data_IF_231644966533
#
_entry.id   IF_231644966533
#
_cell.length_a   1.000
_cell.length_b   1.000
_cell.length_c   1.000
_cell.angle_alpha   90.00
_cell.angle_beta   90.00
_cell.angle_gamma   90.00
#
_symmetry.space_group_name_H-M   'P 1'
#
loop_
_entity.id
_entity.type
_entity.pdbx_description
1 polymer ?
#
# COMPACT_ATOMS: atom_id res chain seq x y z
N UNK A 1 -9.93 -2.06 6.06
CA UNK A 1 -9.24 -3.42 5.81
C UNK A 1 -7.98 -3.28 5.67
N UNK A 2 -7.23 -4.90 6.30
CA UNK A 2 -5.51 -5.04 6.18
C UNK A 2 -5.56 -5.99 5.04
N UNK A 3 -4.49 -5.27 4.47
CA UNK A 3 -3.52 -5.87 3.63
C UNK A 3 -2.48 -6.88 4.01
N UNK A 4 -2.09 -8.06 3.54
CA UNK A 4 -1.32 -8.71 3.22
C UNK A 4 0.08 -8.26 4.60
N UNK A 5 0.17 -9.67 5.75
CA UNK A 5 1.32 -9.04 6.72
C UNK A 5 1.24 -7.83 7.39
N UNK A 6 -0.40 -7.26 7.32
CA UNK A 6 -0.61 -6.17 8.28
C UNK A 6 -0.51 -6.65 9.71
N UNK A 7 -0.05 -5.33 10.57
CA UNK A 7 -0.48 -5.74 11.86
C UNK A 7 -1.07 -3.97 12.82
N UNK A 8 -2.00 -4.09 13.13
CA UNK A 8 -2.74 -2.68 14.07
C UNK A 8 -3.09 -3.12 14.90
N UNK A 9 -2.77 -2.31 16.00
CA UNK A 9 -3.94 -1.99 17.32
C UNK A 9 -4.98 -1.12 17.56
N UNK A 10 -6.07 -1.42 17.54
CA UNK A 10 -7.47 -0.71 18.04
C UNK A 10 -7.18 -0.08 19.92
N UNK A 11 -7.51 0.86 19.23
CA UNK A 11 -7.58 2.17 20.80
C UNK A 11 -8.63 3.00 20.93
N UNK A 12 -9.78 2.46 21.23
CA UNK A 12 -10.82 3.66 20.77
C UNK A 12 -11.56 3.77 22.51
N UNK A 13 -11.94 5.01 22.84
CA UNK A 13 -12.19 5.59 23.87
C UNK A 13 -13.22 6.24 23.98
N UNK A 14 -13.50 7.53 24.98
CA UNK A 14 -14.83 8.18 24.94
C UNK A 14 -14.19 9.52 24.50
N UNK A 15 -12.67 9.84 24.46
CA UNK A 15 -12.32 11.15 23.32
C UNK A 15 -11.83 11.04 21.85
N UNK A 16 -10.89 9.76 21.79
CA UNK A 16 -10.36 9.46 20.71
C UNK A 16 -10.67 8.21 20.07
N UNK A 17 -10.61 7.95 18.70
CA UNK A 17 -10.46 6.39 17.95
C UNK A 17 -9.35 6.52 17.46
N UNK A 18 -8.65 5.52 17.86
CA UNK A 18 -6.79 5.83 17.74
C UNK A 18 -6.48 4.23 17.33
N UNK A 19 -6.13 4.09 16.52
CA UNK A 19 -5.12 2.92 15.46
C UNK A 19 -4.09 3.24 15.97
N UNK A 20 -3.09 2.24 16.04
CA UNK A 20 -1.27 2.33 15.84
C UNK A 20 -1.04 0.99 14.92
N UNK A 21 -0.40 1.16 13.39
CA UNK A 21 -0.17 0.87 12.13
C UNK A 21 1.23 0.03 12.91
N UNK A 22 1.29 -0.92 12.71
CA UNK A 22 2.66 -1.61 13.06
C UNK A 22 3.97 -1.87 11.86
N UNK A 23 2.33 -2.24 10.78
CA UNK A 23 2.99 -2.97 9.95
C UNK A 23 2.03 -3.28 8.69
N UNK A 24 2.60 -3.13 7.11
CA UNK A 24 1.96 -3.36 6.25
C UNK A 24 1.04 -2.28 5.84
N UNK A 25 -0.44 -2.27 5.08
CA UNK A 25 -1.22 -1.49 4.63
C UNK A 25 -2.78 -1.59 5.15
N UNK A 26 -3.12 -0.68 5.35
CA UNK A 26 -4.65 -0.67 5.76
C UNK A 26 -5.82 0.15 5.16
N UNK A 27 -6.62 0.00 4.57
CA UNK A 27 -7.40 0.57 4.15
C UNK A 27 -8.67 1.21 4.85
N UNK A 28 -8.79 2.34 5.25
CA UNK A 28 -9.71 3.12 6.55
C UNK A 28 -10.94 3.75 5.41
N UNK A 29 -12.05 3.56 6.16
CA UNK A 29 -13.12 4.15 5.53
C UNK A 29 -13.76 4.50 7.53
N UNK A 30 -14.39 5.88 7.45
CA UNK A 30 -14.60 6.50 8.47
C UNK A 30 -15.99 6.79 8.37
N UNK A 31 -17.00 6.51 9.13
CA UNK A 31 -18.18 6.62 9.20
C UNK A 31 -17.74 8.39 10.21
N UNK A 32 -19.41 9.52 10.20
CA UNK A 32 -19.50 10.16 10.93
C UNK A 32 -19.43 9.47 11.89
N UNK A 33 -19.44 10.04 13.39
CA UNK A 33 -18.82 9.95 14.55
C UNK A 33 -20.90 10.25 15.60
N UNK A 34 -21.31 9.35 15.45
CA UNK A 34 -22.57 9.62 16.68
C UNK A 34 -22.71 10.87 17.91
N UNK A 35 -21.36 10.35 17.89
CA UNK A 35 -20.81 11.03 19.29
C UNK A 35 -20.73 12.66 19.34
N UNK A 36 -21.57 13.39 20.12
CA UNK A 36 -20.94 15.08 20.39
C UNK A 36 -20.28 15.06 21.52
N UNK A 37 -19.31 16.21 21.42
CA UNK A 37 -18.39 16.19 20.27
C UNK A 37 -17.94 14.96 19.94
N UNK A 38 -17.64 15.19 18.16
CA UNK A 38 -17.24 14.17 17.60
C UNK A 38 -15.89 13.89 17.67
N UNK A 39 -15.81 12.48 18.11
CA UNK A 39 -14.16 11.89 18.18
C UNK A 39 -13.40 12.51 17.36
N UNK A 40 -11.97 12.71 17.38
CA UNK A 40 -11.27 12.38 16.39
C UNK A 40 -10.79 10.70 15.77
N UNK A 41 -10.44 10.26 14.54
CA UNK A 41 -10.21 9.48 14.37
C UNK A 41 -8.35 9.42 13.87
N UNK A 42 -8.00 8.85 14.77
CA UNK A 42 -6.42 9.06 14.07
C UNK A 42 -5.51 8.06 14.02
N UNK A 43 -4.65 7.45 13.43
CA UNK A 43 -3.74 6.97 12.99
C UNK A 43 -2.47 7.07 13.34
N UNK A 44 -1.71 6.48 14.35
CA UNK A 44 -0.13 6.54 14.78
C UNK A 44 0.59 5.54 14.48
N UNK A 45 1.93 6.43 14.10
CA UNK A 45 3.04 5.78 13.65
C UNK A 45 4.13 6.29 13.56
N UNK A 46 5.66 5.45 13.42
CA UNK A 46 6.96 5.55 14.13
C UNK A 46 6.88 7.10 13.05
N UNK A 47 6.46 7.56 12.22
CA UNK A 47 6.46 8.40 11.52
C UNK A 47 5.64 9.64 11.72
N UNK A 48 4.72 9.61 12.76
CA UNK A 48 3.88 10.68 13.16
C UNK A 48 2.64 10.32 13.33
N UNK A 49 1.32 11.17 13.06
CA UNK A 49 0.28 10.69 13.00
C UNK A 49 -0.70 11.39 11.58
N UNK A 50 -1.81 10.88 11.78
CA UNK A 50 -2.64 10.63 10.76
C UNK A 50 -4.14 11.37 11.28
N UNK A 51 -4.75 12.30 10.97
CA UNK A 51 -5.90 12.17 11.25
C UNK A 51 -6.51 12.14 9.84
N UNK A 52 -8.00 11.82 10.58
CA UNK A 52 -8.92 11.28 9.07
C UNK A 52 -9.91 12.74 9.51
N UNK A 53 -10.36 13.47 8.45
CA UNK A 53 -11.20 14.25 8.28
C UNK A 53 -12.62 13.76 7.63
N UNK A 54 -13.10 12.73 7.93
CA UNK A 54 -14.05 11.94 7.57
C UNK A 54 -13.97 11.19 6.18
N UNK A 55 -13.14 10.30 5.68
CA UNK A 55 -12.39 9.92 4.63
C UNK A 55 -12.30 8.64 4.40
N UNK A 56 -12.06 8.31 3.24
CA UNK A 56 -11.43 7.06 2.49
C UNK A 56 -10.25 6.93 1.91
N UNK A 57 -8.52 6.36 2.67
CA UNK A 57 -7.78 6.70 2.78
C UNK A 57 -7.02 5.48 2.84
N UNK A 58 -5.77 5.22 2.29
CA UNK A 58 -5.11 4.11 2.66
C UNK A 58 -3.83 4.51 3.25
N UNK A 59 -3.42 3.57 4.08
CA UNK A 59 -1.57 4.34 4.97
C UNK A 59 -1.07 2.79 4.76
N UNK A 60 0.12 2.96 3.91
CA UNK A 60 0.79 1.97 3.81
C UNK A 60 2.51 2.09 4.21
N UNK A 61 3.07 1.12 5.26
CA UNK A 61 4.38 1.56 5.64
C UNK A 61 5.33 0.80 4.58
N UNK A 62 6.23 1.89 4.21
CA UNK A 62 7.39 1.34 3.45
C UNK A 62 8.74 1.53 4.34
N UNK A 63 9.73 1.28 3.92
CA UNK A 63 10.75 1.50 4.76
C UNK A 63 11.42 2.44 5.05
N UNK A 64 11.36 3.23 6.39
CA UNK A 64 11.63 4.62 6.61
C UNK A 64 10.09 4.97 6.41
N UNK A 65 9.30 5.06 5.66
CA UNK A 65 8.16 6.04 4.66
C UNK A 65 7.06 5.42 5.04
N UNK A 66 6.23 6.45 5.26
CA UNK A 66 4.74 6.25 5.49
C UNK A 66 4.32 6.94 3.87
N UNK A 67 3.30 5.49 3.45
CA UNK A 67 2.59 6.71 1.98
C UNK A 67 1.16 6.29 2.58
N UNK A 68 0.68 7.48 2.21
CA UNK A 68 -0.90 7.72 2.17
C UNK A 68 -1.33 8.20 1.14
N UNK A 69 -2.61 7.45 0.69
CA UNK A 69 -3.94 7.68 -0.78
C UNK A 69 -4.92 8.25 -0.41
N UNK A 70 -5.44 9.42 -0.51
CA UNK A 70 -6.72 9.60 -0.09
C UNK A 70 -7.63 9.59 -1.10
N UNK A 71 -9.07 8.49 -0.74
CA UNK A 71 -9.71 8.72 -1.98
C UNK A 71 -10.98 9.38 -2.14
N UNK A 72 -11.58 10.09 -0.95
CA UNK A 72 -12.59 10.70 -0.54
C UNK A 72 -12.25 11.77 0.70
N UNK A 73 -13.14 12.85 0.27
CA UNK A 73 -12.60 13.66 1.39
C UNK A 73 -11.02 14.67 1.70
N UNK A 74 -10.37 14.07 2.85
CA UNK A 74 -8.99 14.46 3.06
C UNK A 74 -8.32 13.82 4.29
N UNK A 75 -7.11 14.12 4.27
CA UNK A 75 -6.67 13.62 6.01
C UNK A 75 -5.58 14.72 6.31
N UNK A 76 -4.90 14.82 7.63
CA UNK A 76 -4.47 15.77 8.43
C UNK A 76 -2.85 14.50 8.52
N UNK A 77 -1.74 15.10 7.32
CA UNK A 77 -0.96 14.50 8.06
C UNK A 77 0.08 15.65 8.94
N UNK A 78 0.60 14.28 10.21
CA UNK A 78 1.39 15.37 11.04
C UNK A 78 2.45 14.21 11.27
N UNK A 79 3.92 14.81 10.92
CA UNK A 79 5.13 14.56 11.08
C UNK A 79 5.59 14.62 12.51
N UNK A 80 6.16 13.94 12.87
CA UNK A 80 7.08 14.20 14.47
C UNK A 80 7.54 15.20 14.35
N UNK A 81 8.21 15.78 13.63
CA UNK A 81 9.18 16.99 14.04
C UNK A 81 8.94 17.75 12.89
N UNK A 82 8.12 17.91 11.79
CA UNK A 82 7.48 18.64 10.93
C UNK A 82 6.16 19.38 10.78
N UNK A 83 6.08 20.21 10.08
CA UNK A 83 4.83 20.97 9.97
C UNK A 83 3.71 19.96 9.45
N UNK A 84 2.51 20.38 10.42
CA UNK A 84 1.32 19.30 9.48
C UNK A 84 0.71 20.01 8.14
N UNK A 85 0.70 18.17 7.22
CA UNK A 85 0.23 18.60 5.51
C UNK A 85 -1.01 18.55 5.94
N UNK A 86 -2.06 19.14 4.96
CA UNK A 86 -3.34 18.53 4.61
C UNK A 86 -3.37 17.88 3.70
N UNK A 87 -3.52 16.47 3.15
CA UNK A 87 -4.09 16.14 1.74
C UNK A 87 -5.33 15.68 1.31
N UNK A 88 -5.76 16.20 0.23
CA UNK A 88 -6.82 16.38 -0.17
C UNK A 88 -7.18 15.16 -1.09
N UNK A 89 -9.00 14.87 -1.17
CA UNK A 89 -8.79 13.61 -1.99
C UNK A 89 -8.23 13.42 -3.52
N UNK A 90 -7.89 12.62 -4.51
CA UNK A 90 -7.34 12.53 -5.43
C UNK A 90 -5.35 12.48 -5.14
N UNK A 91 -4.88 13.01 -4.07
CA UNK A 91 -3.49 12.68 -3.72
C UNK A 91 -3.20 12.02 -2.82
N UNK A 92 -1.74 11.49 -3.47
CA UNK A 92 -0.97 10.66 -2.35
C UNK A 92 0.35 11.71 -1.72
N UNK A 93 0.92 10.86 -0.66
CA UNK A 93 2.30 11.81 -0.61
C UNK A 93 2.96 10.35 0.75
N UNK A 94 4.12 10.09 0.33
CA UNK A 94 5.07 9.93 0.93
C UNK A 94 5.77 10.52 2.02
N UNK A 95 5.21 10.65 3.49
CA UNK A 95 6.14 11.37 4.64
C UNK A 95 6.79 10.74 5.77
N UNK A 96 8.12 11.20 6.28
CA UNK A 96 8.12 10.51 8.05
C UNK A 96 8.71 11.60 8.38
N UNK A 97 9.07 11.07 9.88
CA UNK A 97 9.00 11.88 11.01
C UNK A 97 9.67 13.58 11.20
N UNK A 98 10.32 13.70 9.62
CA UNK A 98 10.41 15.11 9.36
C UNK A 98 9.53 15.79 8.66
N UNK A 99 8.92 15.50 7.54
CA UNK A 99 8.06 15.65 6.81
C UNK A 99 7.64 14.84 5.61
N UNK A 100 6.84 15.48 4.70
CA UNK A 100 6.30 15.19 3.39
C UNK A 100 7.76 15.46 2.35
N UNK A 101 8.17 14.04 1.96
CA UNK A 101 8.72 13.77 1.23
C UNK A 101 8.84 13.89 -0.42
N UNK A 102 7.43 13.34 -0.45
CA UNK A 102 7.21 13.38 -2.14
C UNK A 102 5.74 13.74 -2.08
N UNK A 103 5.03 14.04 -3.51
CA UNK A 103 3.34 13.84 -3.49
C UNK A 103 3.19 13.76 -4.90
N UNK A 104 2.13 12.88 -5.06
CA UNK A 104 1.66 12.66 -6.45
C UNK A 104 0.18 12.50 -6.45
N UNK A 105 -0.32 12.06 -7.26
CA UNK A 105 -1.60 12.10 -7.68
C UNK A 105 -2.09 10.51 -7.29
N UNK A 106 -3.12 10.62 -6.86
CA UNK A 106 -3.38 8.74 -6.14
C UNK A 106 -3.87 7.84 -7.68
N UNK A 107 -3.48 6.66 -7.53
CA UNK A 107 -3.85 5.59 -8.69
C UNK A 107 -4.78 5.27 -8.45
N UNK A 108 -5.91 5.39 -9.20
CA UNK A 108 -7.23 5.22 -8.89
C UNK A 108 -7.58 3.50 -8.44
N UNK A 109 -6.44 2.22 -9.26
CA UNK A 109 -6.18 1.25 -8.88
C UNK A 109 -5.42 0.88 -7.55
N UNK A 110 -4.95 1.82 -6.93
CA UNK A 110 -4.33 1.77 -5.40
C UNK A 110 -4.99 1.14 -4.63
N UNK A 111 -6.56 1.17 -4.58
CA UNK A 111 -7.29 0.46 -3.79
C UNK A 111 -8.12 -0.82 -4.19
N UNK A 112 -7.58 -1.43 -5.34
CA UNK A 112 -8.35 -2.99 -6.10
C UNK A 112 -7.43 -3.92 -5.11
N UNK A 113 -6.40 -3.68 -4.14
CA UNK A 113 -6.32 -4.87 -3.67
C UNK A 113 -6.72 -5.54 -2.75
N UNK A 114 -8.49 -4.15 -2.15
CA UNK A 114 -9.36 -4.65 -1.40
C UNK A 114 -10.35 -5.66 -2.26
N UNK A 115 -9.87 -6.18 -3.25
CA UNK A 115 -10.77 -6.74 -4.36
C UNK A 115 -9.87 -8.28 -4.67
N UNK A 116 -8.72 -8.32 -4.37
CA UNK A 116 -7.63 -9.89 -4.83
C UNK A 116 -7.17 -8.98 -6.01
N UNK A 117 -6.69 -7.40 -6.59
CA UNK A 117 -6.34 -7.32 -7.66
C UNK A 117 -5.10 -6.38 -7.70
N UNK A 118 -3.94 -6.69 -8.45
CA UNK A 118 -2.55 -5.37 -8.98
C UNK A 118 -3.69 -5.37 -10.15
N UNK A 119 -3.02 -3.63 -10.44
CA UNK A 119 -3.16 -2.98 -11.53
C UNK A 119 -2.15 -2.67 -11.89
N UNK A 120 -1.56 -2.83 -12.90
CA UNK A 120 -0.02 -2.86 -13.24
C UNK A 120 -0.57 -1.34 -14.39
N UNK A 121 0.34 0.16 -14.81
CA UNK A 121 -0.20 0.59 -15.72
C UNK A 121 1.51 1.00 -16.40
N UNK A 122 2.06 0.42 -17.13
CA UNK A 122 3.53 0.73 -17.52
C UNK A 122 4.38 0.60 -16.88
N UNK A 123 4.02 -0.52 -15.74
CA UNK A 123 5.30 -0.40 -14.25
C UNK A 123 6.44 -1.62 -14.68
N UNK A 124 7.94 -1.29 -14.74
CA UNK A 124 8.75 -2.14 -14.21
C UNK A 124 8.67 -3.51 -13.82
N UNK A 125 8.87 -4.56 -13.98
CA UNK A 125 8.73 -5.76 -14.00
C UNK A 125 9.15 -6.15 -12.63
N UNK A 126 10.30 -5.09 -12.20
CA UNK A 126 10.59 -5.54 -10.63
C UNK A 126 9.96 -5.14 -9.34
N UNK A 127 8.85 -4.02 -9.92
CA UNK A 127 7.99 -3.48 -8.84
C UNK A 127 6.64 -4.28 -9.04
N UNK A 128 6.33 -4.80 -10.20
CA UNK A 128 5.46 -6.14 -9.82
C UNK A 128 5.06 -6.99 -9.21
N UNK A 129 6.46 -7.63 -9.47
CA UNK A 129 6.82 -8.59 -8.58
C UNK A 129 7.23 -8.47 -7.62
N UNK A 130 7.91 -7.52 -6.91
CA UNK A 130 7.70 -6.81 -5.66
C UNK A 130 6.24 -7.43 -4.72
N UNK A 131 5.39 -6.36 -5.73
CA UNK A 131 4.12 -6.36 -5.07
C UNK A 131 4.00 -8.08 -5.19
N UNK A 132 3.54 -8.65 -6.25
CA UNK A 132 3.19 -9.81 -6.14
C UNK A 132 3.59 -11.10 -4.85
N UNK A 133 4.86 -10.49 -4.85
CA UNK A 133 6.01 -11.31 -3.44
C UNK A 133 5.39 -11.17 -2.11
N UNK A 134 4.39 -9.66 -1.70
CA UNK A 134 3.74 -9.55 -0.51
C UNK A 134 2.73 -10.69 -0.32
N UNK A 135 2.72 -10.82 -1.25
CA UNK A 135 1.04 -11.91 -1.51
C UNK A 135 1.05 -13.49 -1.21
N UNK A 136 2.63 -13.61 -1.27
CA UNK A 136 2.95 -15.20 -1.41
C UNK A 136 3.85 -15.48 -0.36
N UNK A 137 4.18 -16.72 -0.02
CA UNK A 137 5.01 -16.91 0.83
C UNK A 137 6.04 -17.61 0.02
N UNK A 138 7.48 -17.50 0.96
CA UNK A 138 8.48 -17.72 0.39
C UNK A 138 9.56 -16.86 -0.83
N UNK A 139 10.30 -16.95 -1.49
CA UNK A 139 11.03 -15.93 -2.57
C UNK A 139 10.59 -15.83 -3.19
N UNK A 140 10.43 -14.47 -3.97
CA UNK A 140 10.47 -13.84 -5.40
C UNK A 140 11.00 -13.46 -6.07
N UNK A 141 12.19 -14.24 -6.76
CA UNK A 141 13.24 -13.10 -7.14
C UNK A 141 13.05 -12.63 -8.80
N UNK A 142 13.41 -11.68 -8.71
CA UNK A 142 13.70 -10.87 -10.18
C UNK A 142 15.51 -10.65 -11.10
N UNK A 143 15.29 -11.54 -11.88
CA UNK A 143 16.58 -11.28 -12.33
C UNK A 143 16.69 -9.86 -12.95
N UNK A 144 18.22 -9.02 -12.91
CA UNK A 144 17.85 -7.75 -13.13
C UNK A 144 17.82 -7.51 -14.57
N UNK A 145 18.55 -8.67 -15.31
CA UNK A 145 18.08 -8.24 -17.38
C UNK A 145 16.64 -8.42 -17.30
N UNK A 146 15.75 -8.91 -16.55
CA UNK A 146 14.71 -8.66 -16.79
C UNK A 146 13.67 -7.60 -16.05
N UNK A 147 14.47 -7.20 -14.93
CA UNK A 147 13.56 -6.15 -14.25
C UNK A 147 13.37 -4.97 -14.66
N UNK A 148 13.73 -4.12 -15.69
CA UNK A 148 13.04 -3.16 -16.40
C UNK A 148 11.78 -3.17 -17.46
N UNK A 149 11.68 -4.56 -17.90
CA UNK A 149 10.32 -5.03 -18.45
C UNK A 149 9.09 -4.26 -18.33
N UNK A 150 8.39 -3.75 -19.00
CA UNK A 150 7.70 -2.96 -18.89
C UNK A 150 5.57 -3.88 -18.73
N UNK A 151 5.66 -4.04 -17.52
CA UNK A 151 4.02 -4.93 -17.06
C UNK A 151 2.68 -3.39 -17.27
N UNK A 152 1.68 -4.38 -17.89
CA UNK A 152 0.58 -3.25 -18.16
C UNK A 152 -0.34 -4.46 -18.62
N UNK A 153 -1.40 -4.31 -17.45
CA UNK A 153 -2.68 -5.33 -16.98
C UNK A 153 -3.23 -5.33 -15.67
N UNK A 154 -3.96 -6.18 -15.10
CA UNK A 154 -4.79 -6.69 -14.50
C UNK A 154 -4.22 -8.16 -13.53
N UNK A 155 -3.64 -8.17 -12.46
CA UNK A 155 -3.21 -9.57 -12.25
C UNK A 155 -4.13 -9.75 -10.52
N UNK A 156 -4.36 -11.13 -10.30
CA UNK A 156 -4.58 -11.71 -9.39
C UNK A 156 -3.63 -11.58 -8.22
N UNK A 157 -4.33 -10.98 -7.10
CA UNK A 157 -3.35 -11.14 -5.61
C UNK A 157 -3.54 -12.65 -5.13
N UNK A 158 -5.04 -13.26 -5.32
CA UNK A 158 -5.71 -14.47 -4.11
C UNK A 158 -4.70 -15.32 -5.12
N UNK A 159 -4.68 -15.52 -6.28
CA UNK A 159 -3.82 -16.91 -7.22
C UNK A 159 -2.34 -15.90 -7.59
N UNK A 160 -1.06 -15.63 -7.07
CA UNK A 160 0.10 -15.27 -7.54
C UNK A 160 0.87 -16.05 -8.38
N UNK A 161 0.49 -17.87 -8.37
CA UNK A 161 1.05 -18.54 -9.46
C UNK A 161 0.27 -18.17 -10.69
N UNK A 162 -1.02 -17.58 -11.30
CA UNK A 162 -1.93 -17.29 -12.25
C UNK A 162 -0.86 -16.33 -12.76
N UNK A 163 -1.18 -15.03 -11.98
CA UNK A 163 -0.44 -13.63 -12.36
C UNK A 163 0.82 -14.14 -12.72
N UNK A 164 2.11 -15.09 -12.57
CA UNK A 164 3.45 -15.40 -13.10
C UNK A 164 2.84 -15.76 -14.15
N UNK A 165 1.87 -16.96 -14.43
CA UNK A 165 1.69 -17.84 -15.97
C UNK A 165 1.46 -17.01 -16.61
N UNK A 166 0.62 -15.95 -16.07
CA UNK A 166 0.23 -14.59 -16.82
C UNK A 166 1.38 -13.82 -17.75
N UNK A 167 2.15 -13.29 -16.87
CA UNK A 167 3.35 -12.70 -16.86
C UNK A 167 4.65 -13.35 -17.72
N UNK A 168 4.61 -14.71 -17.51
CA UNK A 168 5.66 -15.93 -19.08
C UNK A 168 4.98 -15.67 -19.91
N UNK A 169 3.37 -15.44 -20.13
CA UNK A 169 2.93 -15.56 -21.60
C UNK A 169 3.24 -14.23 -22.59
N UNK A 170 3.26 -13.20 -21.51
CA UNK A 170 2.81 -11.78 -22.45
C UNK A 170 4.48 -11.28 -22.24
N UNK A 171 5.49 -11.87 -21.41
CA UNK A 171 6.82 -10.94 -21.79
C UNK A 171 8.04 -12.23 -21.90
N UNK A 172 8.96 -12.06 -22.33
CA UNK A 172 10.08 -12.79 -22.62
C UNK A 172 10.34 -13.01 -21.66
N UNK A 173 10.01 -13.34 -20.77
CA UNK A 173 10.60 -14.08 -19.24
C UNK A 173 10.64 -16.01 -19.15
N UNK A 174 11.45 -16.21 -18.21
CA UNK A 174 11.24 -17.66 -17.32
C UNK A 174 10.71 -17.44 -15.78
N UNK A 175 9.61 -18.31 -15.77
CA UNK A 175 9.57 -18.86 -14.75
C UNK A 175 10.55 -20.03 -13.92
N UNK A 176 11.68 -20.21 -13.18
CA UNK A 176 12.24 -21.10 -12.61
C UNK A 176 11.28 -21.28 -11.22
N UNK A 177 10.70 -22.73 -10.74
CA UNK A 177 10.67 -22.66 -9.68
C UNK A 177 11.76 -23.82 -9.05
N UNK A 178 12.89 -23.53 -7.72
CA UNK A 178 13.58 -24.09 -7.20
C UNK A 178 13.07 -25.12 -6.19
N UNK A 179 12.11 -24.55 -5.58
CA UNK A 179 11.78 -25.25 -4.60
C UNK A 179 10.02 -24.68 -4.54
N UNK A 180 8.81 -25.32 -3.74
CA UNK A 180 8.36 -24.40 -3.69
C UNK A 180 7.97 -22.86 -3.07
N UNK A 181 8.85 -22.48 -2.22
CA UNK A 181 9.19 -21.34 -1.45
C UNK A 181 10.39 -20.61 -2.57
N UNK A 182 10.98 -20.97 -3.87
CA UNK A 182 11.52 -20.28 -4.01
C UNK A 182 11.28 -19.90 -5.59
N UNK A 183 10.94 -18.79 -6.11
CA UNK A 183 10.65 -18.81 -7.38
C UNK A 183 11.51 -17.94 -7.93
N UNK A 184 12.26 -18.20 -9.25
CA UNK A 184 12.83 -16.70 -9.59
C UNK A 184 12.25 -16.06 -11.50
N UNK A 185 12.64 -15.71 -11.89
CA UNK A 185 11.97 -15.12 -12.78
C UNK A 185 13.05 -14.12 -13.77
N UNK A 186 13.38 -15.03 -14.98
CA UNK A 186 14.58 -14.46 -15.28
C UNK A 186 14.35 -14.29 -16.96
N UNK A 187 14.92 -13.81 -18.00
CA UNK A 187 15.42 -14.18 -18.91
C UNK A 187 15.11 -15.50 -19.52
N UNK A 188 14.69 -16.02 -20.80
CA UNK A 188 14.50 -17.60 -21.25
C UNK A 188 15.42 -18.42 -21.11
#
# INVERSE_FOLDING_TARGET
MLNSDSALDVRFDEGIRRLHLRRGEVLVTTHADPVVPRRPFVIDLAQGEIEALGTRFSVRLEEGLCQVAVFAHGVELRPQWGAAVRLAAGQQAWFDARGVQRRALVDEDASLWTRGMLVAHDRPLAEVLAELGRYRPGLLRCDPAVAGLRVSGALSLDDTDQALLALERTLPIRITRRTRYWVAVGAP
#
